data_IF_054870631947
#
_entry.id   IF_054870631947
#
_cell.length_a   1.000
_cell.length_b   1.000
_cell.length_c   1.000
_cell.angle_alpha   90.00
_cell.angle_beta   90.00
_cell.angle_gamma   90.00
#
_symmetry.space_group_name_H-M   'P 1'
#
loop_
_entity.id
_entity.type
_entity.pdbx_description
1 polymer ?
#
# COMPACT_ATOMS: atom_id res chain seq x y z
N UNK A 1 4.80 1.27 11.07
CA UNK A 1 5.21 0.25 10.51
C UNK A 1 4.11 -1.16 11.53
N UNK A 2 4.10 -0.70 13.18
CA UNK A 2 3.62 -1.84 13.78
C UNK A 2 1.81 -1.71 14.00
N UNK A 3 0.99 -1.17 13.11
CA UNK A 3 -0.24 -1.05 12.86
C UNK A 3 -0.25 -2.06 11.40
N UNK A 4 0.54 -2.05 10.09
CA UNK A 4 0.83 -2.59 9.60
C UNK A 4 0.91 -4.27 9.83
N UNK A 5 2.27 -4.32 10.59
CA UNK A 5 2.46 -5.87 11.19
C UNK A 5 1.41 -6.42 12.19
N UNK A 6 0.22 -5.74 12.72
CA UNK A 6 -0.72 -6.26 13.67
C UNK A 6 -1.96 -6.75 12.38
N UNK A 7 -2.29 -5.80 11.30
CA UNK A 7 -3.30 -6.46 10.39
C UNK A 7 -2.72 -7.34 9.45
N UNK A 8 -1.38 -7.34 9.43
CA UNK A 8 -0.68 -9.01 8.53
C UNK A 8 -0.96 -9.82 9.24
N UNK A 9 -0.67 -9.83 10.91
CA UNK A 9 -0.89 -10.87 12.06
C UNK A 9 -2.33 -11.46 11.73
N UNK A 10 -3.46 -10.59 11.71
CA UNK A 10 -4.35 -10.77 11.67
C UNK A 10 -5.34 -11.76 10.18
N UNK A 11 -4.47 -12.31 9.65
CA UNK A 11 -4.92 -12.60 7.74
C UNK A 11 -5.90 -11.62 7.42
N UNK A 12 -5.51 -9.95 7.63
CA UNK A 12 -6.52 -9.52 7.49
C UNK A 12 -6.18 -9.12 5.61
N UNK A 13 -7.76 -10.03 5.17
CA UNK A 13 -7.86 -9.41 3.69
C UNK A 13 -8.45 -8.04 3.14
N UNK A 14 -8.72 -7.23 3.99
CA UNK A 14 -8.57 -5.59 3.68
C UNK A 14 -7.30 -4.87 4.40
N UNK A 15 -6.52 -3.73 4.11
CA UNK A 15 -5.98 -3.22 4.53
C UNK A 15 -6.13 -1.85 3.66
N UNK A 16 -6.02 -0.98 4.70
CA UNK A 16 -6.95 0.48 4.82
C UNK A 16 -5.09 1.17 5.10
N UNK A 17 -4.78 2.31 4.58
CA UNK A 17 -3.86 2.76 4.67
C UNK A 17 -4.54 4.77 4.22
N UNK A 18 -4.70 5.35 5.54
CA UNK A 18 -4.78 6.51 5.37
C UNK A 18 -3.62 7.84 5.63
N UNK A 19 -3.52 8.40 4.30
CA UNK A 19 -2.01 9.18 4.38
C UNK A 19 -0.68 8.81 4.70
N UNK A 20 -0.55 7.74 4.46
CA UNK A 20 0.77 6.88 5.24
C UNK A 20 2.18 7.48 4.60
N UNK A 21 1.93 8.47 3.46
CA UNK A 21 3.44 9.17 3.24
C UNK A 21 3.34 10.49 3.75
N UNK A 22 2.93 10.80 4.63
CA UNK A 22 2.78 12.78 4.86
C UNK A 22 4.22 12.76 5.57
N UNK A 23 4.89 11.55 6.20
CA UNK A 23 5.64 11.62 7.22
C UNK A 23 6.97 10.87 6.83
N UNK A 24 7.06 10.49 5.56
CA UNK A 24 8.05 9.53 5.15
C UNK A 24 8.61 10.00 3.97
N UNK A 25 10.42 10.09 4.07
CA UNK A 25 11.22 10.26 3.02
C UNK A 25 10.97 9.74 1.53
N UNK A 26 11.60 10.19 0.31
CA UNK A 26 11.04 9.18 -0.67
C UNK A 26 11.37 7.98 -0.74
N UNK A 27 12.54 7.50 -0.40
CA UNK A 27 13.16 6.10 0.13
C UNK A 27 12.15 5.21 1.16
N UNK A 28 11.46 5.74 1.72
CA UNK A 28 10.94 5.10 2.75
C UNK A 28 9.76 5.19 1.91
N UNK A 29 8.92 6.26 1.25
CA UNK A 29 7.39 5.66 0.12
C UNK A 29 8.17 4.33 -1.06
N UNK A 30 9.30 4.51 -1.58
CA UNK A 30 9.65 3.31 -2.17
C UNK A 30 9.32 2.01 -1.80
N UNK A 31 9.95 2.16 -0.31
CA UNK A 31 10.00 0.91 0.31
C UNK A 31 8.23 0.65 0.81
N UNK A 32 7.81 1.56 1.00
CA UNK A 32 5.91 1.15 1.27
C UNK A 32 5.36 0.82 0.31
N UNK A 33 5.78 1.23 -1.16
CA UNK A 33 5.30 0.83 -1.92
C UNK A 33 5.80 -0.82 -2.28
N UNK A 34 6.73 -1.42 -2.02
CA UNK A 34 7.23 -2.41 -2.50
C UNK A 34 6.69 -3.01 -1.49
N UNK A 35 6.57 -3.00 -0.23
CA UNK A 35 5.31 -3.72 0.67
C UNK A 35 3.94 -3.72 -0.04
N UNK A 36 3.36 -2.96 -0.71
CA UNK A 36 2.27 -2.98 -1.12
C UNK A 36 2.03 -3.70 -1.83
N UNK A 37 2.67 -3.85 -2.96
CA UNK A 37 3.36 -4.84 -4.07
C UNK A 37 3.05 -6.56 -3.66
N UNK A 38 3.53 -6.65 -2.71
CA UNK A 38 4.17 -8.03 -2.06
C UNK A 38 2.66 -8.23 -1.76
N UNK A 39 1.85 -7.48 -0.61
CA UNK A 39 0.72 -7.57 -0.20
C UNK A 39 -0.35 -8.09 -1.09
N UNK A 40 -0.43 -7.19 -2.70
CA UNK A 40 -1.46 -7.34 -3.12
C UNK A 40 -0.95 -8.52 -3.95
N UNK A 41 -0.13 -9.29 -4.29
CA UNK A 41 0.72 -10.51 -4.91
C UNK A 41 0.64 -11.83 -4.23
N UNK A 42 0.15 -11.26 -2.76
CA UNK A 42 -0.85 -12.64 -1.73
C UNK A 42 -2.23 -12.28 -1.86
N UNK A 43 -2.82 -11.61 -3.07
CA UNK A 43 -4.04 -11.69 -3.08
C UNK A 43 -4.96 -11.03 -2.11
N UNK A 44 -4.35 -9.86 -1.29
CA UNK A 44 -4.68 -8.79 -0.26
C UNK A 44 -5.26 -7.75 -1.09
N UNK A 45 -6.64 -6.77 -0.77
CA UNK A 45 -7.23 -5.78 -1.00
C UNK A 45 -6.69 -4.44 -0.22
N UNK A 46 -6.05 -3.72 -0.82
CA UNK A 46 -5.62 -2.57 -0.61
C UNK A 46 -6.59 -0.97 -1.08
N UNK A 47 -6.78 -0.26 0.43
CA UNK A 47 -7.48 0.88 0.07
C UNK A 47 -5.96 1.89 0.71
N UNK A 48 -5.89 2.58 -0.40
CA UNK A 48 -4.66 3.96 0.29
C UNK A 48 -5.92 5.33 -0.54
N UNK A 49 -5.68 6.12 0.74
CA UNK A 49 -6.06 7.33 0.78
C UNK A 49 -4.95 8.33 0.68
N UNK A 50 -4.58 9.12 -0.09
CA UNK A 50 -3.32 10.35 -0.23
C UNK A 50 -3.87 11.72 -0.82
N UNK A 51 -3.77 12.85 -0.16
CA UNK A 51 -3.17 13.72 -0.89
C UNK A 51 -2.12 13.96 -2.25
N UNK A 52 -1.22 13.10 -2.15
CA UNK A 52 -0.35 13.60 -2.91
C UNK A 52 -0.42 11.67 -4.53
N UNK A 53 -1.22 12.36 -5.29
CA UNK A 53 -1.67 11.68 -6.20
C UNK A 53 -0.49 11.64 -7.30
N UNK A 54 0.52 12.09 -7.36
CA UNK A 54 1.74 12.35 -8.50
C UNK A 54 2.29 10.84 -8.29
N UNK A 55 2.38 10.72 -7.14
CA UNK A 55 3.28 9.33 -6.39
C UNK A 55 2.98 8.28 -7.00
N UNK A 56 1.46 8.15 -7.52
CA UNK A 56 0.90 6.56 -7.54
C UNK A 56 0.97 6.50 -9.09
N UNK A 57 1.42 7.73 -9.85
CA UNK A 57 1.24 7.29 -11.52
C UNK A 57 1.71 6.68 -11.94
N UNK A 58 3.08 6.63 -11.45
CA UNK A 58 3.77 5.48 -12.01
C UNK A 58 2.91 3.80 -12.81
N UNK A 59 3.67 3.54 -13.54
CA UNK A 59 2.94 3.17 -14.03
C UNK A 59 1.87 1.36 -13.25
N UNK A 60 0.92 1.62 -12.57
CA UNK A 60 0.14 0.58 -11.78
C UNK A 60 -0.32 0.17 -12.77
N UNK A 61 -0.57 -1.19 -13.21
CA UNK A 61 -1.38 -1.90 -14.13
C UNK A 61 -2.06 -2.17 -12.82
N UNK A 62 -3.91 -1.58 -12.91
CA UNK A 62 -5.01 -1.85 -12.00
C UNK A 62 -5.40 -2.88 -13.08
N UNK A 63 -4.93 -4.78 -12.74
CA UNK A 63 -5.31 -5.55 -12.78
C UNK A 63 -6.61 -5.93 -12.95
N UNK A 64 -7.44 -4.85 -13.64
CA UNK A 64 -8.39 -5.56 -13.68
C UNK A 64 -8.87 -7.27 -14.22
N UNK A 65 -8.80 -7.77 -12.89
CA UNK A 65 -9.62 -9.29 -13.53
C UNK A 65 -11.04 -9.38 -13.47
N UNK A 66 -11.62 -9.02 -14.65
CA UNK A 66 -13.09 -9.48 -15.36
C UNK A 66 -13.08 -10.64 -15.65
#
# INVERSE_FOLDING_TARGET
MVEIAKALARNAKIIAFDEPTSSLSAREIDNLFRVIRELREEGRVIIYVSHRMEEIFAPQRCHNRL
#
